data_IF_200187905629
#
_entry.id   IF_200187905629
#
_cell.length_a   1.000
_cell.length_b   1.000
_cell.length_c   1.000
_cell.angle_alpha   90.00
_cell.angle_beta   90.00
_cell.angle_gamma   90.00
#
_symmetry.space_group_name_H-M   'P 1'
#
loop_
_entity.id
_entity.type
_entity.pdbx_description
1 polymer ?
#
# COMPACT_ATOMS: atom_id res chain seq x y z
N UNK A 1 7.03 23.60 -29.87
CA UNK A 1 7.89 23.72 -28.83
C UNK A 1 8.42 23.12 -28.97
N UNK A 2 10.21 22.65 -28.91
CA UNK A 2 10.82 21.79 -29.12
C UNK A 2 11.01 20.48 -28.21
N UNK A 3 10.63 18.93 -28.72
CA UNK A 3 10.54 18.13 -28.19
C UNK A 3 11.70 17.96 -27.09
N UNK A 4 11.38 16.96 -25.81
CA UNK A 4 12.35 17.46 -24.95
C UNK A 4 11.92 15.83 -24.54
N UNK A 5 13.63 14.56 -25.27
CA UNK A 5 12.80 13.22 -24.77
C UNK A 5 12.83 12.93 -23.16
N UNK A 6 13.25 14.18 -22.38
CA UNK A 6 13.72 13.78 -20.95
C UNK A 6 12.33 13.54 -20.11
N UNK A 7 11.37 14.28 -20.68
CA UNK A 7 10.17 14.55 -20.03
C UNK A 7 9.31 13.18 -20.31
N UNK A 8 9.12 12.12 -21.57
CA UNK A 8 8.71 10.55 -21.63
C UNK A 8 9.59 10.27 -21.03
N UNK A 9 11.04 10.08 -21.11
CA UNK A 9 11.48 9.09 -20.46
C UNK A 9 11.25 9.03 -18.78
N UNK A 10 11.07 9.96 -17.90
CA UNK A 10 10.86 10.02 -16.67
C UNK A 10 9.60 9.47 -16.28
N UNK A 11 8.45 9.80 -17.48
CA UNK A 11 7.05 9.09 -17.30
C UNK A 11 7.28 7.63 -17.19
N UNK A 12 8.08 7.28 -18.37
CA UNK A 12 8.40 5.76 -18.86
C UNK A 12 9.12 4.62 -17.83
N UNK A 13 10.11 5.71 -16.77
CA UNK A 13 10.56 5.09 -15.73
C UNK A 13 9.84 4.58 -15.03
N UNK A 14 9.11 5.73 -14.72
CA UNK A 14 8.37 6.30 -13.65
C UNK A 14 7.54 5.15 -13.81
N UNK A 15 6.57 4.39 -14.91
CA UNK A 15 5.90 3.06 -15.40
C UNK A 15 6.59 1.80 -14.72
N UNK A 16 7.79 1.52 -15.54
CA UNK A 16 8.34 0.53 -14.94
C UNK A 16 8.54 0.49 -13.82
N UNK A 17 8.78 1.36 -13.13
CA UNK A 17 8.70 1.23 -11.65
C UNK A 17 7.81 0.66 -10.57
N UNK A 18 6.14 1.40 -11.20
CA UNK A 18 5.32 1.12 -10.70
C UNK A 18 3.83 0.03 -11.35
N UNK A 19 4.13 0.20 -12.37
CA UNK A 19 2.48 -0.56 -13.41
C UNK A 19 3.79 -2.16 -13.18
N UNK A 20 2.56 -2.95 -13.06
CA UNK A 20 2.93 -4.35 -12.78
C UNK A 20 1.65 -4.83 -13.55
N UNK A 21 1.99 -5.67 -14.79
CA UNK A 21 1.32 -6.08 -16.01
C UNK A 21 2.15 -7.53 -16.62
N UNK A 22 1.34 -8.52 -16.76
CA UNK A 22 2.13 -9.61 -17.74
C UNK A 22 1.46 -9.12 -19.55
N UNK A 23 0.75 -8.41 -19.60
CA UNK A 23 0.24 -7.85 -21.00
C UNK A 23 1.06 -6.77 -21.72
N UNK A 24 1.94 -6.86 -22.20
CA UNK A 24 3.12 -6.20 -23.19
C UNK A 24 1.73 -4.58 -23.82
N UNK A 25 0.99 -4.84 -24.25
CA UNK A 25 0.14 -4.27 -24.69
C UNK A 25 -0.32 -3.41 -24.01
N UNK A 26 -0.60 -3.89 -22.40
CA UNK A 26 -1.36 -3.06 -21.46
C UNK A 26 -0.04 -2.12 -21.07
N UNK A 27 1.10 -2.86 -21.05
CA UNK A 27 2.85 -1.85 -20.43
C UNK A 27 2.19 -0.90 -21.32
N UNK A 28 2.73 -0.99 -23.10
CA UNK A 28 2.66 0.36 -23.98
C UNK A 28 1.09 1.23 -24.12
N UNK A 29 0.23 0.80 -23.31
CA UNK A 29 -0.78 1.39 -23.35
C UNK A 29 -0.76 2.78 -22.07
N UNK A 30 -0.37 2.16 -20.96
CA UNK A 30 0.02 2.97 -20.31
C UNK A 30 1.05 4.02 -20.26
N UNK A 31 1.79 3.78 -21.18
CA UNK A 31 2.61 5.28 -22.30
C UNK A 31 2.36 5.63 -22.61
N UNK A 32 1.19 5.07 -23.18
CA UNK A 32 0.70 6.20 -24.47
C UNK A 32 -0.63 7.08 -23.93
N UNK A 33 -1.03 6.48 -22.92
CA UNK A 33 -1.91 7.40 -21.59
C UNK A 33 -1.34 8.35 -20.93
N UNK A 34 -0.51 7.93 -20.88
CA UNK A 34 0.84 9.04 -19.87
C UNK A 34 1.62 10.36 -20.80
N UNK A 35 1.39 9.53 -22.10
CA UNK A 35 2.12 11.02 -23.03
C UNK A 35 0.67 11.41 -23.70
N UNK A 36 -0.37 10.90 -23.91
CA UNK A 36 -1.60 11.82 -23.93
C UNK A 36 -2.20 12.97 -23.18
N UNK A 37 -2.22 11.91 -22.14
CA UNK A 37 -2.94 13.06 -20.82
C UNK A 37 -2.02 14.52 -20.74
N UNK A 38 -0.69 14.43 -20.62
CA UNK A 38 0.00 15.16 -20.45
C UNK A 38 0.10 16.12 -21.45
N UNK A 39 -0.57 15.93 -22.88
CA UNK A 39 -0.27 16.24 -24.18
C UNK A 39 -1.88 17.50 -23.94
N UNK A 40 -2.40 16.74 -24.19
CA UNK A 40 -4.17 17.13 -23.77
C UNK A 40 -4.62 17.84 -22.90
N UNK A 41 -4.53 17.01 -21.69
CA UNK A 41 -5.36 17.34 -20.68
C UNK A 41 -4.68 18.17 -19.86
N UNK A 42 -5.00 19.25 -20.45
CA UNK A 42 -4.49 20.98 -20.05
C UNK A 42 -5.20 22.18 -19.54
N UNK A 43 -5.01 22.45 -18.42
CA UNK A 43 -6.05 23.75 -18.30
C UNK A 43 -4.54 25.16 -17.66
N UNK A 44 -5.02 26.19 -18.49
CA UNK A 44 -4.35 27.23 -18.37
C UNK A 44 -2.48 27.15 -19.04
N UNK A 45 -2.21 26.01 -19.53
CA UNK A 45 -1.19 25.06 -20.21
C UNK A 45 -0.30 24.59 -18.79
N UNK A 46 -0.78 24.54 -18.01
CA UNK A 46 -0.41 23.05 -16.85
C UNK A 46 -0.89 21.92 -17.59
N UNK A 47 -0.42 20.87 -17.38
CA UNK A 47 -1.04 19.63 -17.16
C UNK A 47 -2.25 19.69 -15.97
N UNK A 48 -3.30 18.87 -16.14
CA UNK A 48 -3.81 18.63 -14.82
C UNK A 48 -3.47 17.71 -14.14
N UNK A 49 -2.94 16.68 -14.55
CA UNK A 49 -2.85 15.19 -14.44
C UNK A 49 -1.55 15.15 -14.08
N UNK A 50 -0.69 14.40 -12.71
CA UNK A 50 0.30 14.10 -13.10
C UNK A 50 0.08 12.35 -14.09
N UNK A 51 0.77 12.36 -15.45
CA UNK A 51 1.35 11.80 -16.43
C UNK A 51 0.96 10.35 -15.61
N UNK A 52 1.88 9.96 -15.24
CA UNK A 52 2.10 8.28 -14.73
C UNK A 52 0.83 8.02 -13.52
N UNK A 53 0.76 8.91 -12.73
CA UNK A 53 -0.47 8.83 -11.55
C UNK A 53 -2.02 8.59 -12.91
N UNK A 54 -1.91 9.38 -13.67
CA UNK A 54 -3.34 9.46 -15.09
C UNK A 54 -3.92 8.11 -15.56
N UNK A 55 -1.97 7.64 -15.94
CA UNK A 55 -1.91 6.35 -16.47
C UNK A 55 -2.20 5.08 -15.74
N UNK A 56 -1.61 4.54 -14.60
CA UNK A 56 -1.79 3.78 -13.81
C UNK A 56 -3.15 3.71 -13.13
N UNK A 57 -4.12 5.02 -13.40
CA UNK A 57 -5.41 5.29 -12.49
C UNK A 57 -6.44 4.89 -13.24
N UNK A 58 -6.28 5.25 -14.64
CA UNK A 58 -6.83 4.92 -15.91
C UNK A 58 -6.78 3.14 -16.16
N UNK A 59 -5.75 2.64 -15.84
CA UNK A 59 -5.63 1.41 -16.31
C UNK A 59 -6.28 0.60 -14.83
N UNK A 60 -5.28 1.00 -13.80
CA UNK A 60 -6.52 -0.11 -12.65
C UNK A 60 -8.22 0.69 -12.44
N UNK A 61 -8.73 1.34 -13.21
CA UNK A 61 -10.03 1.15 -13.03
C UNK A 61 -10.76 0.74 -14.86
N UNK A 62 -9.77 -0.16 -15.71
CA UNK A 62 -10.49 -0.11 -16.73
C UNK A 62 -9.74 -1.50 -17.19
N UNK A 63 -9.39 -2.75 -16.35
CA UNK A 63 -8.21 -3.80 -16.45
C UNK A 63 -7.63 -4.49 -15.11
N UNK A 64 -8.40 -5.37 -14.73
CA UNK A 64 -7.91 -6.50 -13.56
C UNK A 64 -6.64 -7.22 -14.04
N UNK A 65 -6.28 -7.08 -15.41
CA UNK A 65 -4.78 -6.97 -15.33
C UNK A 65 -3.78 -6.25 -15.20
N UNK A 66 -3.62 -5.15 -14.22
CA UNK A 66 -3.17 -4.40 -14.03
C UNK A 66 -3.01 -4.32 -12.54
N UNK A 67 -2.05 -4.11 -12.17
CA UNK A 67 -1.78 -3.87 -10.61
C UNK A 67 -0.63 -3.03 -9.93
N UNK A 68 -0.44 -2.74 -8.83
CA UNK A 68 0.51 -1.82 -8.48
C UNK A 68 0.38 -2.03 -7.20
N UNK A 69 2.02 -2.56 -6.75
CA UNK A 69 2.14 -3.13 -5.36
C UNK A 69 2.39 -1.85 -4.21
N UNK A 70 1.71 -1.73 -3.51
CA UNK A 70 2.08 -0.99 -2.12
C UNK A 70 3.15 -1.43 -1.28
N UNK A 71 4.03 -2.78 -1.68
CA UNK A 71 4.78 -3.06 -0.62
C UNK A 71 5.91 -3.97 -1.12
N UNK A 72 6.04 -3.67 -2.57
CA UNK A 72 7.07 -4.06 -3.30
C UNK A 72 8.66 -3.41 -3.16
N UNK A 73 8.72 -2.32 -2.30
CA UNK A 73 9.97 -1.97 -1.77
C UNK A 73 10.62 -1.99 0.37
N UNK A 74 9.83 -3.01 0.66
CA UNK A 74 9.61 -3.44 1.55
C UNK A 74 9.78 -2.74 2.70
N UNK A 75 9.90 -2.87 4.06
CA UNK A 75 10.63 -2.15 5.19
C UNK A 75 12.23 -2.11 5.41
N UNK A 76 13.02 -3.03 4.83
CA UNK A 76 14.37 -2.91 5.18
C UNK A 76 15.01 -2.37 4.34
N UNK A 77 14.38 -1.44 3.11
CA UNK A 77 15.05 -1.12 2.68
C UNK A 77 15.26 0.60 2.54
N UNK A 78 13.87 1.25 3.79
CA UNK A 78 13.53 2.31 3.72
C UNK A 78 14.48 3.69 3.66
N UNK A 79 15.53 3.11 4.79
CA UNK A 79 16.83 4.15 5.04
C UNK A 79 17.34 4.45 3.66
N UNK A 80 18.13 3.63 2.88
CA UNK A 80 18.34 3.58 1.67
C UNK A 80 17.53 4.24 0.70
N UNK A 81 16.18 4.20 0.56
CA UNK A 81 15.24 4.68 -0.38
C UNK A 81 14.73 5.98 0.12
N UNK A 82 14.66 6.30 0.95
CA UNK A 82 14.57 7.65 1.71
C UNK A 82 15.87 8.82 1.68
N UNK A 83 16.94 7.81 1.58
CA UNK A 83 17.88 8.61 1.00
C UNK A 83 18.33 8.20 -0.13
N UNK A 84 17.93 8.01 -1.03
CA UNK A 84 17.89 8.06 -2.48
C UNK A 84 16.76 9.31 -2.71
N UNK A 85 15.80 8.97 -2.40
CA UNK A 85 14.43 10.21 -2.89
C UNK A 85 14.92 12.03 -2.19
N UNK A 86 16.07 11.53 -1.06
CA UNK A 86 16.04 12.78 -0.66
C UNK A 86 17.39 13.31 -1.38
N UNK A 87 18.27 12.40 -1.68
CA UNK A 87 19.26 13.01 -2.64
C UNK A 87 19.30 13.45 -4.04
N UNK A 88 18.10 12.69 -4.48
CA UNK A 88 17.43 13.50 -5.90
C UNK A 88 17.02 14.25 -5.99
N UNK A 89 15.91 14.23 -4.86
CA UNK A 89 15.07 15.76 -4.46
C UNK A 89 16.29 16.97 -4.07
N UNK A 90 17.03 16.90 -3.23
CA UNK A 90 18.26 17.91 -3.52
C UNK A 90 19.00 18.19 -4.66
N UNK A 91 19.51 17.26 -5.51
CA UNK A 91 20.02 17.45 -6.55
C UNK A 91 19.36 17.55 -8.01
N UNK A 92 17.69 17.27 -8.01
CA UNK A 92 16.86 17.43 -8.57
C UNK A 92 15.95 18.98 -8.49
N UNK A 93 16.60 20.32 -8.64
CA UNK A 93 16.20 21.31 -7.95
C UNK A 93 15.24 22.24 -8.22
N UNK A 94 14.54 21.39 -9.22
CA UNK A 94 12.86 21.57 -9.95
C UNK A 94 11.82 21.46 -8.92
N UNK A 95 12.16 20.53 -8.14
CA UNK A 95 11.06 20.07 -7.00
C UNK A 95 10.49 20.65 -6.16
N UNK A 96 9.40 20.72 -6.18
CA UNK A 96 8.89 21.72 -4.58
C UNK A 96 8.98 20.72 -3.56
N UNK A 97 10.07 20.88 -2.97
CA UNK A 97 10.50 20.44 -1.32
C UNK A 97 9.01 20.80 -0.38
N UNK A 98 8.72 21.85 -0.51
CA UNK A 98 7.63 21.80 0.61
C UNK A 98 6.50 20.98 0.48
N UNK A 99 6.21 20.47 -1.02
CA UNK A 99 5.12 19.47 -0.94
C UNK A 99 5.20 18.26 -0.25
N UNK A 100 6.20 17.44 -0.62
CA UNK A 100 6.96 16.35 0.14
C UNK A 100 6.01 16.40 1.61
N UNK A 101 7.24 17.40 2.23
CA UNK A 101 6.68 17.75 3.87
C UNK A 101 5.49 18.05 4.47
N UNK A 102 4.80 18.69 3.20
CA UNK A 102 3.55 19.22 3.81
C UNK A 102 2.50 18.21 3.89
N UNK A 103 2.73 17.37 2.73
CA UNK A 103 2.02 16.12 2.45
C UNK A 103 2.46 15.07 3.59
N UNK A 104 3.65 14.35 3.86
CA UNK A 104 3.94 13.37 5.09
C UNK A 104 3.98 13.95 6.40
N UNK A 105 3.33 15.42 6.56
CA UNK A 105 3.40 16.32 7.85
C UNK A 105 1.70 15.97 8.24
N UNK A 106 0.61 16.40 6.59
CA UNK A 106 -0.62 16.09 7.18
C UNK A 106 -1.05 14.88 6.89
N UNK A 107 -0.65 13.67 5.97
CA UNK A 107 -1.13 12.40 6.09
C UNK A 107 -0.55 11.57 7.77
N UNK A 108 0.56 12.02 8.04
CA UNK A 108 1.16 11.20 9.50
C UNK A 108 0.72 11.61 10.76
N UNK A 109 -0.07 13.32 10.77
CA UNK A 109 -1.06 13.80 11.67
C UNK A 109 -2.55 13.03 11.56
N UNK A 110 -2.96 13.00 10.19
CA UNK A 110 -4.28 12.21 10.17
C UNK A 110 -4.26 10.52 10.79
N UNK A 111 -3.23 9.59 10.32
CA UNK A 111 -3.14 8.71 10.64
C UNK A 111 -2.43 8.02 11.67
N UNK A 112 -1.81 9.32 12.50
CA UNK A 112 -1.48 8.87 14.45
C UNK A 112 -3.03 9.72 15.12
N UNK A 113 -3.42 10.86 14.33
CA UNK A 113 -5.49 11.05 15.46
C UNK A 113 -6.09 10.01 14.96
N UNK A 114 -6.01 9.34 13.57
CA UNK A 114 -6.80 7.85 13.39
C UNK A 114 -6.55 7.01 14.49
N UNK A 115 -5.19 6.27 15.11
CA UNK A 115 -4.60 5.34 15.76
C UNK A 115 -5.37 5.72 17.40
N UNK A 116 -4.78 7.27 17.86
CA UNK A 116 -5.07 7.85 18.64
C UNK A 116 -6.73 7.95 19.41
N UNK A 117 -7.81 8.21 18.02
CA UNK A 117 -9.01 7.57 18.32
C UNK A 117 -9.24 6.51 18.50
N UNK A 118 -8.88 5.47 17.97
CA UNK A 118 -9.35 4.11 17.83
C UNK A 118 -8.95 3.45 18.90
N UNK A 119 -8.01 3.75 19.56
CA UNK A 119 -6.74 3.80 20.85
C UNK A 119 -5.68 2.35 20.11
N UNK A 120 -5.57 2.80 18.99
CA UNK A 120 -4.45 1.61 18.45
C UNK A 120 -3.31 1.78 19.22
N UNK A 121 -2.07 0.94 19.34
CA UNK A 121 -0.64 0.67 19.36
C UNK A 121 0.18 2.05 18.46
N UNK A 122 0.69 2.66 18.63
CA UNK A 122 1.26 3.54 17.75
C UNK A 122 2.61 2.97 17.31
N UNK A 123 2.66 1.76 17.22
CA UNK A 123 3.26 0.97 16.48
C UNK A 123 2.76 0.89 14.95
N UNK A 124 1.58 0.32 15.10
CA UNK A 124 0.82 0.51 13.54
C UNK A 124 0.79 1.68 12.99
N UNK A 125 0.55 2.84 13.04
CA UNK A 125 0.73 4.03 11.98
C UNK A 125 2.35 4.18 12.06
N UNK A 126 3.16 4.17 12.82
CA UNK A 126 4.54 4.36 12.15
C UNK A 126 4.88 3.44 11.51
N UNK A 127 5.02 2.21 11.64
CA UNK A 127 4.72 1.08 10.06
C UNK A 127 4.42 1.46 8.76
N UNK A 128 3.09 1.98 9.13
CA UNK A 128 2.46 2.33 7.84
C UNK A 128 3.19 3.64 7.21
N UNK A 129 3.74 4.58 7.75
CA UNK A 129 4.95 5.63 7.37
C UNK A 129 6.12 5.22 6.96
N UNK A 130 6.43 3.95 7.65
CA UNK A 130 7.51 3.13 6.92
C UNK A 130 7.35 2.59 5.42
N UNK A 131 6.53 3.17 4.69
CA UNK A 131 6.45 2.91 3.16
C UNK A 131 6.94 3.47 1.90
N UNK A 132 7.97 2.54 0.95
CA UNK A 132 8.80 3.22 0.34
C UNK A 132 7.72 3.65 -0.82
N UNK A 133 6.61 3.13 -0.75
CA UNK A 133 5.65 3.70 -2.19
C UNK A 133 5.37 4.88 -1.59
N UNK A 134 4.75 5.38 -0.29
CA UNK A 134 4.34 6.44 0.28
C UNK A 134 5.96 7.92 0.06
N UNK A 135 6.70 7.47 0.22
CA UNK A 135 8.09 8.28 -0.26
C UNK A 135 7.98 8.05 -1.67
N UNK A 136 7.85 7.09 -2.70
CA UNK A 136 7.76 7.47 -3.85
C UNK A 136 6.91 8.24 -4.51
N UNK A 137 5.70 8.53 -3.73
CA UNK A 137 4.52 8.89 -4.01
C UNK A 137 5.05 10.53 -3.55
N UNK A 138 5.44 10.78 -2.15
CA UNK A 138 5.67 12.07 -1.50
C UNK A 138 7.13 12.99 -2.54
N UNK A 139 7.78 12.24 -2.81
CA UNK A 139 8.81 12.87 -4.30
C UNK A 139 8.90 13.01 -4.93
N UNK A 140 8.06 12.06 -5.73
CA UNK A 140 8.29 11.82 -7.46
C UNK A 140 6.93 12.38 -7.81
N UNK A 141 5.93 12.19 -7.48
CA UNK A 141 4.26 12.28 -7.41
C UNK A 141 3.65 13.41 -7.25
N UNK A 142 3.83 13.67 -6.27
CA UNK A 142 2.74 14.83 -5.72
C UNK A 142 3.46 16.09 -5.89
N UNK A 143 4.40 16.15 -6.21
CA UNK A 143 6.21 17.25 -5.63
C UNK A 143 6.11 17.72 -7.38
N UNK A 144 5.54 17.35 -8.26
CA UNK A 144 5.87 18.07 -9.71
C UNK A 144 5.47 18.82 -9.96
N UNK A 145 5.88 20.34 -10.37
CA UNK A 145 5.86 21.20 -9.81
C UNK A 145 5.10 21.74 -11.34
N UNK A 146 4.77 20.79 -12.31
CA UNK A 146 3.84 21.18 -13.87
C UNK A 146 2.04 20.96 -12.99
N UNK A 147 2.25 20.04 -12.23
CA UNK A 147 0.31 19.60 -11.57
C UNK A 147 0.17 20.00 -10.40
N UNK A 148 0.78 20.76 -9.38
CA UNK A 148 0.60 20.94 -7.91
C UNK A 148 0.69 22.92 -8.07
N UNK A 149 -0.30 23.42 -6.99
CA UNK A 149 -0.70 24.48 -6.99
C UNK A 149 0.55 25.49 -7.48
N UNK A 150 0.52 27.15 -7.84
CA UNK A 150 1.69 27.62 -7.46
C UNK A 150 1.86 28.66 -6.12
N UNK A 151 0.89 28.86 -5.76
CA UNK A 151 1.13 29.68 -3.96
C UNK A 151 1.27 28.71 -3.24
N UNK A 152 1.84 29.51 -1.86
CA UNK A 152 2.20 27.88 -0.74
C UNK A 152 1.33 27.70 -0.13
N UNK A 153 0.11 28.56 0.06
CA UNK A 153 -1.32 28.57 0.95
C UNK A 153 -2.19 26.99 -0.31
N UNK A 154 -1.62 27.70 -1.73
CA UNK A 154 -2.48 26.25 -2.54
C UNK A 154 -2.11 24.84 -2.41
N UNK A 155 -0.62 24.88 -2.28
CA UNK A 155 -0.02 23.57 -2.12
C UNK A 155 -0.62 22.81 -0.44
N UNK A 156 -0.50 24.26 0.16
CA UNK A 156 -1.10 23.57 1.68
C UNK A 156 -2.46 22.35 1.52
N UNK A 157 -2.93 23.33 1.16
CA UNK A 157 -4.52 23.13 0.94
C UNK A 157 -4.68 21.72 -0.17
N UNK A 158 -3.95 21.67 -1.09
CA UNK A 158 -3.89 20.88 -1.83
C UNK A 158 -3.31 18.83 -1.34
N UNK A 159 -2.04 19.47 -0.36
CA UNK A 159 -1.50 18.72 0.01
C UNK A 159 -2.47 17.98 1.43
N UNK A 160 -3.16 18.60 1.91
CA UNK A 160 -4.44 18.56 3.13
C UNK A 160 -5.34 17.65 2.54
N UNK A 161 -5.63 17.86 1.36
CA UNK A 161 -6.93 17.15 0.43
C UNK A 161 -6.39 16.22 0.02
N UNK A 162 -5.84 16.01 -0.70
CA UNK A 162 -4.71 14.94 -0.88
C UNK A 162 -4.95 13.34 -0.02
N UNK A 163 -4.09 14.30 1.38
CA UNK A 163 -3.96 13.21 2.56
C UNK A 163 -5.57 12.74 3.11
N UNK A 164 -6.08 13.97 3.26
CA UNK A 164 -7.39 13.30 3.61
C UNK A 164 -8.14 12.60 2.71
N UNK A 165 -8.49 12.53 1.44
CA UNK A 165 -9.07 11.69 0.36
C UNK A 165 -8.22 10.43 0.71
N UNK A 166 -7.07 10.13 0.97
CA UNK A 166 -6.05 8.65 0.79
C UNK A 166 -6.51 7.97 2.40
N UNK A 167 -6.40 8.79 3.25
CA UNK A 167 -7.01 8.51 4.38
C UNK A 167 -8.76 8.00 4.33
N UNK A 168 -9.59 8.38 3.48
CA UNK A 168 -10.71 8.13 3.49
C UNK A 168 -11.00 7.06 3.01
N UNK A 169 -10.20 6.94 1.48
CA UNK A 169 -9.94 5.46 0.24
C UNK A 169 -9.34 4.46 1.34
N UNK A 170 -8.32 4.80 1.45
CA UNK A 170 -7.86 3.24 2.16
C UNK A 170 -8.52 2.87 3.53
N UNK A 171 -9.07 3.63 4.31
CA UNK A 171 -9.92 3.19 5.69
C UNK A 171 -11.21 3.47 5.54
N UNK A 172 -11.53 3.72 4.82
CA UNK A 172 -13.35 4.24 4.69
C UNK A 172 -13.89 3.24 3.66
N UNK A 173 -13.65 3.10 2.42
CA UNK A 173 -13.62 2.65 1.41
C UNK A 173 -12.94 0.91 1.21
N UNK A 174 -11.54 1.03 1.81
CA UNK A 174 -10.47 -0.41 1.63
C UNK A 174 -9.69 -0.24 0.59
N UNK A 175 -9.31 0.78 -0.36
CA UNK A 175 -8.77 0.82 -1.58
C UNK A 175 -7.40 0.70 -1.34
N UNK A 176 -6.58 -0.58 -1.59
CA UNK A 176 -5.53 -0.35 -1.67
C UNK A 176 -4.11 0.67 -2.33
N UNK A 177 -4.66 1.04 -3.51
CA UNK A 177 -4.29 2.34 -4.29
C UNK A 177 -4.74 3.51 -4.06
N UNK A 178 -4.75 3.97 -2.79
CA UNK A 178 -5.62 5.14 -2.47
C UNK A 178 -4.90 6.05 -2.49
N UNK A 179 -3.51 6.42 -2.07
CA UNK A 179 -2.62 7.37 -2.59
C UNK A 179 -2.93 7.88 -4.42
N UNK A 180 -2.68 7.08 -5.06
CA UNK A 180 -2.96 7.65 -6.42
C UNK A 180 -4.16 7.92 -7.18
N UNK A 181 -5.25 7.11 -6.11
CA UNK A 181 -7.10 7.77 -6.55
C UNK A 181 -7.18 9.02 -5.92
N UNK A 182 -6.28 9.30 -4.56
CA UNK A 182 -6.14 10.80 -3.77
C UNK A 182 -5.66 11.66 -4.75
N UNK A 183 -4.46 11.75 -5.99
CA UNK A 183 -3.50 12.27 -6.69
C UNK A 183 -4.69 12.87 -7.77
N UNK A 184 -5.00 11.49 -7.65
CA UNK A 184 -6.11 11.81 -9.15
C UNK A 184 -7.08 12.77 -8.88
N UNK A 185 -7.64 12.40 -8.23
CA UNK A 185 -9.47 13.16 -7.73
C UNK A 185 -9.16 14.66 -7.41
N UNK A 186 -7.71 14.73 -6.69
CA UNK A 186 -7.34 16.16 -6.48
C UNK A 186 -7.06 16.88 -7.37
N UNK A 187 -6.59 16.52 -8.88
CA UNK A 187 -6.12 17.26 -9.85
C UNK A 187 -6.80 18.44 -10.07
N UNK A 188 -8.52 18.45 -10.04
CA UNK A 188 -9.06 19.14 -10.35
C UNK A 188 -9.32 20.43 -9.58
N UNK A 189 -8.71 20.36 -8.12
CA UNK A 189 -8.83 21.21 -7.53
C UNK A 189 -7.21 22.43 -7.91
N UNK A 190 -6.11 22.02 -8.65
CA UNK A 190 -5.40 22.52 -8.87
C UNK A 190 -5.71 23.90 -9.42
N UNK A 191 -6.41 23.71 -10.95
CA UNK A 191 -6.44 25.33 -11.48
C UNK A 191 -7.77 26.12 -10.75
N UNK A 192 -8.45 25.37 -9.61
CA UNK A 192 -9.31 26.26 -9.09
C UNK A 192 -8.29 27.08 -7.65
N UNK A 193 -7.36 26.08 -7.23
CA UNK A 193 -6.18 26.53 -6.57
C UNK A 193 -6.03 28.04 -6.94
N UNK A 194 -5.17 27.63 -8.21
CA UNK A 194 -4.64 28.68 -8.48
C UNK A 194 -5.53 29.84 -8.76
N UNK A 195 -6.57 29.78 -9.28
CA UNK A 195 -7.47 30.63 -9.93
C UNK A 195 -7.91 31.54 -7.91
N UNK A 196 -7.72 30.83 -7.11
CA UNK A 196 -8.10 31.50 -5.60
C UNK A 196 -7.26 32.01 -5.33
N UNK A 197 -5.76 31.72 -5.41
CA UNK A 197 -4.87 32.08 -4.45
C UNK A 197 -3.56 31.56 -5.78
N UNK A 198 -3.63 32.98 -6.31
CA UNK A 198 -2.32 33.01 -7.19
C UNK A 198 -0.82 33.37 -7.06
N UNK A 199 -0.07 32.73 -7.51
CA UNK A 199 1.12 32.84 -6.72
C UNK A 199 2.50 32.71 -8.20
N UNK A 200 3.74 32.61 -8.23
CA UNK A 200 4.78 32.52 -9.09
C UNK A 200 5.00 31.28 -9.70
N UNK A 201 4.39 30.98 -11.11
CA UNK A 201 4.05 29.93 -11.77
C UNK A 201 5.85 29.00 -11.72
N UNK A 202 5.88 28.02 -11.43
CA UNK A 202 6.93 27.30 -12.01
C UNK A 202 7.58 27.12 -13.85
N UNK A 203 8.66 27.73 -13.80
CA UNK A 203 9.52 27.81 -15.22
C UNK A 203 10.69 27.31 -14.97
N UNK A 204 11.17 26.15 -15.65
CA UNK A 204 12.29 25.51 -16.20
C UNK A 204 13.38 26.56 -16.58
N UNK A 205 14.42 26.80 -16.01
CA UNK A 205 15.35 28.00 -16.43
C UNK A 205 16.02 27.62 -17.94
N UNK A 206 15.43 28.45 -18.69
CA UNK A 206 16.36 27.87 -20.32
C UNK A 206 17.72 28.22 -20.32
N UNK A 207 18.00 27.45 -20.87
CA UNK A 207 19.95 26.95 -20.99
C UNK A 207 20.38 28.22 -21.32
N UNK A 208 19.19 29.22 -22.06
CA UNK A 208 19.75 30.88 -22.31
C UNK A 208 19.48 31.62 -21.01
N UNK A 209 18.67 31.68 -20.49
CA UNK A 209 18.80 32.22 -18.76
C UNK A 209 19.84 32.57 -18.24
N UNK A 210 20.92 31.29 -18.45
CA UNK A 210 21.72 31.42 -17.83
C UNK A 210 23.10 32.02 -18.14
N UNK A 211 23.34 32.33 -19.55
CA UNK A 211 23.96 33.02 -20.28
C UNK A 211 23.83 34.79 -20.50
N UNK A 212 22.49 35.00 -19.90
CA UNK A 212 22.11 36.25 -19.63
C UNK A 212 22.12 37.33 -18.61
N UNK A 213 22.80 36.19 -17.57
CA UNK A 213 23.36 37.01 -15.49
C UNK A 213 24.70 37.69 -16.96
N UNK A 214 24.77 39.17 -17.05
CA UNK A 214 26.03 39.47 -16.84
C UNK A 214 26.73 39.12 -15.78
N UNK A 215 28.30 38.71 -16.00
CA UNK A 215 29.15 38.55 -15.21
C UNK A 215 29.73 39.68 -15.08
N UNK A 216 29.33 40.75 -14.58
CA UNK A 216 30.03 41.80 -13.91
C UNK A 216 30.84 41.30 -12.79
N UNK A 217 31.92 41.17 -12.73
CA UNK A 217 32.40 40.65 -11.24
C UNK A 217 32.85 42.30 -10.92
N UNK A 218 31.97 42.86 -10.22
CA UNK A 218 31.66 44.20 -9.01
C UNK A 218 32.27 43.09 -8.02
N UNK A 219 33.53 43.76 -7.82
CA UNK A 219 34.51 43.26 -6.35
C UNK A 219 33.64 44.15 -5.31
N UNK A 220 32.36 43.59 -5.28
CA UNK A 220 31.32 44.29 -3.84
C UNK A 220 32.48 43.31 -2.48
N UNK A 221 33.23 44.46 -1.77
CA UNK A 221 33.24 43.73 -0.56
C UNK A 221 31.58 44.27 0.35
N UNK A 222 31.68 42.59 1.28
CA UNK A 222 31.01 42.87 2.35
C UNK A 222 29.46 43.16 2.21
N UNK A 223 28.86 41.88 1.44
CA UNK A 223 27.49 41.35 2.00
C UNK A 223 27.62 39.62 1.92
N UNK A 224 28.02 39.67 3.52
CA UNK A 224 27.73 38.00 4.08
C UNK A 224 26.35 38.21 4.34
N UNK A 225 25.41 37.33 3.49
CA UNK A 225 24.01 36.62 4.10
C UNK A 225 24.84 35.96 5.18
N UNK A 226 23.90 36.12 6.58
CA UNK A 226 24.21 35.41 7.40
C UNK A 226 23.47 34.09 7.58
N UNK A 227 23.76 33.05 7.02
CA UNK A 227 22.93 31.89 6.95
C UNK A 227 23.60 30.99 8.23
N UNK A 228 23.74 31.06 9.27
CA UNK A 228 24.46 30.64 10.57
C UNK A 228 24.72 29.20 10.70
N UNK A 229 26.18 28.37 10.01
CA UNK A 229 25.92 26.90 9.48
C UNK A 229 26.65 26.31 11.01
N UNK A 230 25.54 26.21 12.34
CA UNK A 230 26.35 26.05 13.38
C UNK A 230 26.58 24.50 13.29
N UNK A 231 26.40 23.70 12.76
CA UNK A 231 27.12 22.24 12.39
C UNK A 231 28.28 22.12 11.69
N UNK A 232 29.46 21.51 12.56
CA UNK A 232 30.08 21.47 11.51
C UNK A 232 30.45 20.03 10.25
N UNK A 233 31.09 20.07 9.35
CA UNK A 233 31.11 19.12 8.76
C UNK A 233 31.10 17.65 8.58
N UNK A 234 31.73 17.38 9.64
CA UNK A 234 32.29 16.46 10.43
C UNK A 234 30.67 15.73 11.08
N UNK A 235 30.25 16.74 12.30
CA UNK A 235 28.73 16.74 12.49
C UNK A 235 27.43 16.52 11.86
N UNK A 236 27.68 17.16 10.53
CA UNK A 236 26.69 16.56 9.23
C UNK A 236 27.22 15.31 8.70
N UNK A 237 28.05 14.55 8.42
CA UNK A 237 28.88 13.52 8.52
C UNK A 237 28.60 12.16 9.72
N UNK A 238 28.64 12.79 10.44
CA UNK A 238 28.20 11.87 11.35
C UNK A 238 26.72 11.46 12.23
N UNK A 239 26.17 12.72 12.05
CA UNK A 239 24.78 12.63 11.84
C UNK A 239 24.07 11.58 10.81
N UNK A 240 24.79 11.77 9.30
CA UNK A 240 24.35 10.93 7.76
C UNK A 240 24.90 9.42 8.47
N UNK A 241 25.72 9.18 9.14
CA UNK A 241 26.33 8.08 9.48
C UNK A 241 25.25 7.18 10.55
N UNK A 242 24.85 7.94 11.44
CA UNK A 242 24.58 7.87 13.00
C UNK A 242 22.59 7.13 12.23
N UNK A 243 22.04 8.22 11.22
CA UNK A 243 21.19 8.23 10.68
C UNK A 243 21.27 6.43 9.69
N UNK A 244 22.11 6.65 9.03
CA UNK A 244 22.28 5.51 8.12
C UNK A 244 22.87 3.92 9.45
N UNK A 245 23.17 4.04 10.10
CA UNK A 245 23.57 3.10 11.31
C UNK A 245 22.29 2.68 12.09
N UNK A 246 21.02 3.87 12.55
CA UNK A 246 19.99 3.60 13.05
C UNK A 246 18.72 2.54 12.20
N UNK A 247 18.94 3.20 10.67
CA UNK A 247 18.18 2.23 9.69
C UNK A 247 18.54 0.78 9.87
N UNK A 248 19.99 0.39 9.85
CA UNK A 248 20.74 -1.14 10.03
C UNK A 248 20.19 -1.77 10.92
N UNK A 249 20.32 -0.93 12.15
CA UNK A 249 19.22 -1.72 13.66
C UNK A 249 18.36 -1.63 13.75
N UNK A 250 17.16 -1.26 13.21
CA UNK A 250 16.11 -0.86 13.41
C UNK A 250 15.21 -1.97 12.54
N UNK A 251 15.75 -3.02 12.31
CA UNK A 251 14.90 -4.79 11.84
C UNK A 251 14.64 -5.17 13.23
N UNK A 252 13.39 -4.81 13.58
CA UNK A 252 12.38 -5.38 14.62
C UNK A 252 11.82 -6.93 13.72
N UNK A 253 11.57 -8.00 14.54
CA UNK A 253 11.09 -8.90 14.07
C UNK A 253 9.77 -8.86 14.16
N UNK A 254 8.73 -8.60 12.86
CA UNK A 254 7.34 -8.50 12.60
C UNK A 254 7.19 -9.68 13.04
N UNK A 255 6.44 -10.11 13.90
CA UNK A 255 5.44 -11.21 13.86
C UNK A 255 4.13 -10.82 13.36
N UNK A 256 4.00 -11.16 11.94
CA UNK A 256 2.33 -10.78 11.49
C UNK A 256 1.67 -11.75 11.57
N UNK A 257 0.87 -12.03 12.16
CA UNK A 257 -0.32 -12.80 12.25
C UNK A 257 -1.54 -12.29 11.85
N UNK A 258 -2.72 -12.45 10.94
CA UNK A 258 -3.85 -11.67 10.55
C UNK A 258 -5.24 -11.53 11.86
N UNK A 259 -5.18 -12.67 12.55
CA UNK A 259 -5.96 -13.09 13.62
C UNK A 259 -5.47 -13.05 15.13
N UNK A 260 -6.09 -13.99 16.04
CA UNK A 260 -5.60 -13.88 17.04
C UNK A 260 -5.94 -15.72 17.73
N UNK A 261 -5.39 -16.76 18.07
CA UNK A 261 -6.34 -17.54 18.81
C UNK A 261 -6.48 -17.78 20.38
N UNK A 262 -7.48 -18.27 20.57
CA UNK A 262 -8.21 -18.71 22.09
C UNK A 262 -7.64 -19.69 22.61
N UNK A 263 -7.88 -19.64 23.84
CA UNK A 263 -8.11 -21.19 24.11
C UNK A 263 -8.95 -21.30 25.51
N UNK A 264 -9.76 -22.18 25.96
CA UNK A 264 -10.09 -22.36 27.13
C UNK A 264 -9.30 -22.93 28.39
N UNK A 265 -9.13 -22.57 29.71
CA UNK A 265 -7.87 -22.78 30.42
C UNK A 265 -6.86 -22.57 30.07
N UNK A 266 -5.92 -23.17 30.94
CA UNK A 266 -4.44 -23.00 31.01
C UNK A 266 -3.82 -23.55 29.50
N UNK A 267 -4.39 -24.09 29.29
CA UNK A 267 -3.90 -25.03 28.05
C UNK A 267 -2.83 -23.89 26.70
N UNK A 268 -1.97 -24.15 26.60
CA UNK A 268 -0.78 -24.09 26.06
C UNK A 268 -0.74 -24.08 24.90
N UNK A 269 -1.36 -23.26 23.67
CA UNK A 269 -1.60 -22.93 22.33
C UNK A 269 0.40 -22.73 21.53
N UNK A 270 0.16 -23.94 20.69
CA UNK A 270 1.55 -24.03 19.70
C UNK A 270 0.87 -23.66 18.09
N UNK A 271 1.61 -22.86 17.69
CA UNK A 271 1.26 -22.51 16.30
C UNK A 271 2.98 -22.72 15.96
N UNK A 272 3.86 -23.20 15.32
CA UNK A 272 4.94 -22.89 14.59
C UNK A 272 4.96 -22.38 13.05
N UNK A 273 4.28 -22.56 12.23
CA UNK A 273 3.92 -22.66 10.87
C UNK A 273 1.99 -21.65 10.73
N UNK A 274 2.42 -20.56 10.63
CA UNK A 274 0.93 -19.92 9.97
C UNK A 274 1.20 -19.40 8.21
N UNK A 275 0.41 -20.30 7.34
CA UNK A 275 0.96 -20.33 6.02
C UNK A 275 -0.76 -19.39 5.38
N UNK A 276 -0.21 -18.45 4.59
CA UNK A 276 -1.08 -17.71 4.33
C UNK A 276 -0.69 -17.54 2.77
N UNK A 277 -1.69 -17.94 1.78
CA UNK A 277 -2.31 -17.74 0.21
C UNK A 277 -2.87 -16.16 0.27
N UNK A 278 -2.46 -15.31 -0.53
CA UNK A 278 -3.56 -14.34 -0.81
C UNK A 278 -3.80 -14.07 -2.39
N UNK A 279 -5.15 -14.83 -3.11
CA UNK A 279 -5.22 -14.08 -4.09
C UNK A 279 -6.29 -13.27 -4.53
N UNK A 280 -5.84 -12.66 -5.14
CA UNK A 280 -7.03 -11.33 -5.86
C UNK A 280 -7.44 -11.20 -7.25
N UNK A 281 -8.27 -11.06 -7.44
CA UNK A 281 -8.79 -11.33 -9.07
C UNK A 281 -9.86 -10.65 -8.70
N UNK A 282 -9.62 -9.29 -9.94
CA UNK A 282 -10.47 -7.62 -10.23
C UNK A 282 -10.81 -7.21 -8.30
N UNK A 283 -11.85 -7.06 -7.87
CA UNK A 283 -12.71 -6.07 -7.21
C UNK A 283 -12.83 -7.69 -5.91
N UNK A 284 -12.06 -9.16 -6.56
CA UNK A 284 -12.25 -10.41 -5.08
C UNK A 284 -11.15 -10.72 -5.10
N UNK A 285 -10.42 -10.37 -3.50
CA UNK A 285 -9.79 -10.88 -2.58
C UNK A 285 -9.75 -12.24 -2.06
N UNK A 286 -9.54 -13.49 -2.02
CA UNK A 286 -9.46 -14.76 -1.24
C UNK A 286 -8.40 -14.67 -0.55
N UNK A 287 -8.51 -15.34 0.49
CA UNK A 287 -7.26 -15.46 2.03
C UNK A 287 -8.02 -16.96 2.30
N UNK A 288 -6.57 -18.09 1.92
CA UNK A 288 -6.57 -18.76 2.45
C UNK A 288 -5.45 -18.92 3.49
N UNK A 289 -6.23 -19.49 5.03
CA UNK A 289 -4.95 -19.75 5.59
C UNK A 289 -4.78 -21.68 6.03
N UNK A 290 -3.78 -21.57 6.24
CA UNK A 290 -3.07 -23.05 6.66
C UNK A 290 -2.53 -22.51 8.39
N UNK A 291 -3.01 -23.67 9.15
CA UNK A 291 -2.53 -23.08 10.83
C UNK A 291 -1.52 -24.40 11.04
N UNK A 292 -0.78 -24.86 11.55
CA UNK A 292 -0.31 -25.78 12.61
C UNK A 292 -0.26 -26.27 14.12
N UNK A 293 -2.06 -25.93 14.10
CA UNK A 293 -2.58 -25.65 15.55
C UNK A 293 -2.07 -26.87 16.35
N UNK A 294 -1.70 -27.36 17.48
CA UNK A 294 -1.51 -28.74 18.64
C UNK A 294 -1.82 -28.31 19.97
N UNK A 295 -2.99 -28.94 20.02
CA UNK A 295 -4.10 -28.61 21.19
C UNK A 295 -5.40 -29.43 21.25
N UNK A 296 -6.28 -29.39 22.05
CA UNK A 296 -7.63 -30.09 21.48
C UNK A 296 -9.08 -28.74 20.94
N UNK A 297 -8.78 -30.03 19.79
CA UNK A 297 -10.04 -29.17 18.53
C UNK A 297 -11.20 -28.61 19.81
N UNK A 298 -11.90 -29.05 20.84
CA UNK A 298 -12.77 -28.45 21.45
C UNK A 298 -12.73 -26.99 22.48
N UNK A 299 -11.59 -26.55 22.54
CA UNK A 299 -10.53 -26.15 23.31
C UNK A 299 -10.56 -24.70 22.42
N UNK A 300 -10.38 -24.55 21.36
CA UNK A 300 -10.18 -23.37 20.74
C UNK A 300 -10.86 -22.56 19.78
N UNK A 301 -11.21 -21.24 19.40
CA UNK A 301 -11.11 -21.04 18.57
C UNK A 301 -10.40 -20.05 17.78
N UNK A 302 -10.68 -19.06 16.39
CA UNK A 302 -9.35 -18.61 15.92
C UNK A 302 -10.32 -17.10 15.38
N UNK A 303 -10.18 -15.88 16.08
CA UNK A 303 -10.92 -15.15 15.52
C UNK A 303 -10.13 -14.14 14.94
N UNK A 304 -10.83 -13.95 13.35
CA UNK A 304 -10.02 -12.99 12.53
C UNK A 304 -11.43 -11.89 12.06
N UNK A 305 -10.56 -10.09 11.92
CA UNK A 305 -11.70 -9.37 11.38
C UNK A 305 -11.68 -9.64 9.95
N UNK A 306 -13.09 -9.24 9.61
CA UNK A 306 -13.00 -9.24 8.29
C UNK A 306 -14.19 -7.91 7.70
N UNK A 307 -13.75 -6.73 6.93
CA UNK A 307 -14.03 -5.87 6.46
C UNK A 307 -15.42 -5.87 6.13
N UNK A 308 -15.67 -7.13 5.48
CA UNK A 308 -17.14 -7.40 4.58
C UNK A 308 -18.05 -8.57 5.37
N UNK A 309 -19.20 -8.31 5.41
CA UNK A 309 -20.08 -9.96 5.35
C UNK A 309 -19.63 -10.85 4.73
N UNK A 310 -19.42 -12.17 4.87
CA UNK A 310 -19.35 -13.40 3.97
C UNK A 310 -20.18 -14.31 3.88
N UNK A 311 -20.60 -14.82 2.85
CA UNK A 311 -21.72 -15.70 2.79
C UNK A 311 -21.17 -17.31 2.99
N UNK A 312 -21.75 -17.93 3.13
CA UNK A 312 -21.89 -19.15 2.92
C UNK A 312 -20.46 -19.85 2.38
N UNK A 313 -21.30 -19.64 0.65
CA UNK A 313 -20.57 -20.13 -0.80
C UNK A 313 -19.53 -19.39 -1.10
N UNK A 314 -19.19 -18.61 -0.04
CA UNK A 314 -17.56 -18.07 -0.27
C UNK A 314 -16.42 -18.88 0.71
N UNK A 315 -17.36 -19.43 1.62
CA UNK A 315 -16.45 -20.45 3.06
C UNK A 315 -15.96 -21.81 1.85
N UNK A 316 -15.11 -21.91 2.13
CA UNK A 316 -14.04 -23.33 1.61
C UNK A 316 -13.15 -24.03 2.41
N UNK A 317 -12.92 -25.25 2.75
CA UNK A 317 -12.04 -26.01 3.11
C UNK A 317 -10.93 -26.03 1.97
N UNK A 318 -9.86 -25.44 1.55
CA UNK A 318 -9.01 -25.78 0.74
C UNK A 318 -7.95 -27.24 0.55
N UNK A 319 -7.44 -27.51 -0.52
CA UNK A 319 -7.06 -28.62 -0.63
C UNK A 319 -5.14 -28.70 0.20
N UNK A 320 -4.87 -29.12 1.33
CA UNK A 320 -3.48 -28.91 2.20
C UNK A 320 -2.23 -29.42 0.83
N UNK A 321 -2.07 -30.26 -0.13
CA UNK A 321 -1.50 -30.63 -1.06
C UNK A 321 -0.90 -29.25 -1.67
N UNK A 322 -2.40 -28.36 -2.15
CA UNK A 322 -2.06 -27.20 -3.10
C UNK A 322 -1.18 -25.94 -2.38
N UNK A 323 -1.37 -26.33 -1.12
CA UNK A 323 -0.62 -24.99 -0.19
C UNK A 323 0.88 -25.80 0.32
N UNK A 324 1.40 -27.10 0.14
CA UNK A 324 2.14 -27.65 0.05
C UNK A 324 3.30 -27.20 -1.70
N UNK A 325 1.95 -27.16 -2.42
CA UNK A 325 2.41 -26.76 -3.73
C UNK A 325 3.03 -25.45 -4.24
N UNK A 326 2.23 -24.59 -3.04
CA UNK A 326 2.41 -22.95 -3.40
C UNK A 326 3.52 -22.85 -2.56
N UNK A 327 3.99 -23.79 -1.26
CA UNK A 327 5.31 -23.37 -0.58
C UNK A 327 6.52 -24.03 -1.84
N UNK A 328 6.44 -24.98 -1.83
CA UNK A 328 7.61 -25.47 -2.86
C UNK A 328 7.83 -24.73 -3.90
N UNK A 329 6.89 -24.34 -4.71
CA UNK A 329 7.04 -23.53 -5.50
C UNK A 329 7.53 -22.15 -5.10
N UNK A 330 7.55 -21.18 -4.29
CA UNK A 330 7.53 -20.21 -3.67
C UNK A 330 8.94 -20.27 -2.78
N UNK A 331 9.31 -21.40 -2.17
CA UNK A 331 10.51 -21.33 -1.74
C UNK A 331 11.58 -20.63 -2.52
N UNK A 332 12.40 -20.08 -1.99
CA UNK A 332 14.03 -19.32 -2.34
C UNK A 332 14.79 -20.29 -2.93
N UNK A 333 15.19 -20.19 -4.36
CA UNK A 333 15.75 -21.12 -5.25
C UNK A 333 17.10 -20.34 -5.04
N UNK A 334 18.10 -21.05 -4.57
CA UNK A 334 19.39 -20.69 -5.38
C UNK A 334 19.97 -20.94 -6.42
N UNK A 335 19.24 -20.08 -7.92
CA UNK A 335 19.67 -20.52 -9.05
C UNK A 335 20.73 -19.71 -9.20
N UNK A 336 21.87 -20.57 -10.03
CA UNK A 336 23.15 -20.10 -10.61
C UNK A 336 22.61 -19.75 -12.46
N UNK A 337 22.10 -18.81 -13.04
CA UNK A 337 22.01 -18.88 -14.40
C UNK A 337 23.13 -18.62 -15.27
N UNK A 338 23.53 -19.27 -15.59
CA UNK A 338 24.97 -19.55 -16.53
C UNK A 338 24.12 -19.02 -18.05
N UNK A 339 24.74 -17.99 -18.44
CA UNK A 339 23.72 -17.69 -19.43
C UNK A 339 24.55 -18.11 -20.81
N UNK A 340 23.74 -18.72 -21.74
CA UNK A 340 24.20 -19.31 -22.85
C UNK A 340 24.68 -18.28 -23.60
N UNK A 341 25.21 -18.82 -25.08
CA UNK A 341 25.81 -18.03 -25.81
C UNK A 341 24.91 -17.50 -26.70
N UNK A 342 24.88 -16.30 -27.12
CA UNK A 342 23.57 -15.85 -27.65
C UNK A 342 23.54 -16.04 -28.98
N UNK A 343 24.82 -16.95 -29.99
CA UNK A 343 24.98 -17.32 -31.39
C UNK A 343 24.19 -18.43 -31.75
N UNK A 344 23.65 -19.24 -30.64
CA UNK A 344 23.25 -20.72 -30.49
C UNK A 344 22.03 -20.94 -31.30
N UNK A 345 21.60 -21.12 -32.10
CA UNK A 345 20.58 -21.43 -33.00
C UNK A 345 19.43 -22.79 -32.07
N UNK A 346 18.14 -22.55 -32.03
CA UNK A 346 17.93 -23.88 -31.61
C UNK A 346 16.34 -24.22 -32.89
N UNK A 347 16.41 -25.43 -33.28
CA UNK A 347 15.84 -25.48 -34.37
C UNK A 347 14.99 -26.48 -33.30
N UNK A 348 13.23 -25.70 -33.47
CA UNK A 348 12.22 -26.63 -32.56
C UNK A 348 11.29 -27.66 -33.47
N UNK A 349 11.23 -28.89 -32.99
CA UNK A 349 10.60 -29.88 -33.60
C UNK A 349 9.39 -30.03 -32.85
N UNK A 350 7.87 -29.62 -32.98
CA UNK A 350 6.79 -30.01 -32.59
C UNK A 350 6.67 -31.08 -32.22
N UNK A 351 5.58 -31.35 -31.26
CA UNK A 351 5.19 -32.62 -31.00
C UNK A 351 3.55 -32.76 -30.28
N UNK A 352 2.47 -33.39 -30.49
CA UNK A 352 0.93 -33.12 -29.88
C UNK A 352 0.59 -33.70 -28.70
N UNK A 353 -0.73 -32.98 -28.09
CA UNK A 353 -1.49 -33.43 -27.78
C UNK A 353 -1.31 -34.76 -26.94
N UNK A 354 -1.99 -34.91 -25.49
CA UNK A 354 -3.35 -35.22 -25.29
C UNK A 354 -3.79 -34.71 -24.31
N UNK A 355 -5.47 -34.62 -23.77
CA UNK A 355 -6.21 -34.51 -22.53
C UNK A 355 -6.80 -35.92 -22.47
N UNK A 356 -7.31 -35.77 -20.96
CA UNK A 356 -7.80 -37.03 -20.67
C UNK A 356 -9.02 -36.66 -20.01
N UNK A 357 -10.57 -36.81 -19.52
CA UNK A 357 -11.29 -36.39 -18.91
C UNK A 357 -12.20 -36.53 -17.79
N UNK A 358 -12.91 -35.44 -17.53
CA UNK A 358 -13.40 -35.51 -16.24
C UNK A 358 -14.86 -36.87 -16.08
N UNK A 359 -14.96 -37.27 -14.88
CA UNK A 359 -16.05 -38.15 -13.99
C UNK A 359 -17.23 -37.08 -13.04
N UNK A 360 -18.43 -37.36 -13.00
CA UNK A 360 -19.48 -36.56 -11.89
C UNK A 360 -19.84 -37.36 -10.87
N UNK A 361 -20.33 -36.59 -9.94
CA UNK A 361 -21.68 -37.19 -9.12
C UNK A 361 -21.89 -37.83 -8.21
N UNK A 362 -22.81 -38.06 -6.96
CA UNK A 362 -23.69 -36.97 -6.97
C UNK A 362 -24.28 -36.64 -5.41
N UNK A 363 -25.44 -36.17 -5.45
CA UNK A 363 -26.12 -35.39 -4.31
C UNK A 363 -26.56 -36.38 -3.09
N UNK A 364 -27.19 -36.03 -1.47
CA UNK A 364 -27.46 -34.96 -0.60
C UNK A 364 -28.01 -35.11 0.68
N UNK A 365 -27.90 -34.03 1.40
CA UNK A 365 -27.67 -34.52 2.99
C UNK A 365 -28.56 -33.03 3.99
N UNK A 366 -29.62 -32.56 3.85
CA UNK A 366 -30.72 -32.19 4.48
C UNK A 366 -30.75 -31.64 5.66
N UNK A 367 -30.55 -30.35 5.96
CA UNK A 367 -30.39 -29.29 6.95
C UNK A 367 -31.75 -29.06 8.48
N UNK A 368 -31.16 -29.03 9.56
CA UNK A 368 -31.77 -28.37 10.40
C UNK A 368 -32.05 -27.06 11.33
N UNK A 369 -33.02 -26.36 11.76
CA UNK A 369 -33.11 -25.07 12.34
C UNK A 369 -33.23 -25.27 13.86
N UNK A 370 -32.61 -24.06 14.46
CA UNK A 370 -33.15 -23.69 15.59
C UNK A 370 -32.17 -23.39 16.90
N UNK A 371 -31.82 -22.12 17.42
CA UNK A 371 -32.52 -21.26 17.34
C UNK A 371 -31.75 -19.85 18.53
N UNK A 372 -32.43 -18.70 17.99
CA UNK A 372 -32.42 -17.49 19.09
C UNK A 372 -31.43 -17.09 19.80
N UNK A 373 -31.08 -15.89 19.64
CA UNK A 373 -29.91 -15.35 20.38
C UNK A 373 -30.63 -14.61 21.84
N UNK A 374 -29.49 -14.73 22.73
CA UNK A 374 -29.57 -13.23 23.27
C UNK A 374 -27.98 -12.89 23.91
N UNK A 375 -27.71 -11.57 24.62
CA UNK A 375 -26.88 -10.13 24.35
C UNK A 375 -25.84 -9.93 23.62
N UNK A 376 -26.34 -8.76 23.18
CA UNK A 376 -25.98 -7.89 22.13
C UNK A 376 -25.00 -8.23 21.26
N UNK A 377 -24.53 -9.58 21.02
CA UNK A 377 -23.74 -9.67 19.75
C UNK A 377 -24.77 -10.51 18.91
N UNK A 378 -24.78 -10.07 18.15
CA UNK A 378 -25.68 -10.71 16.95
C UNK A 378 -25.11 -11.62 16.02
N UNK A 379 -25.58 -13.06 16.01
CA UNK A 379 -24.83 -14.36 15.10
C UNK A 379 -25.65 -13.64 13.91
N UNK A 380 -24.77 -13.05 12.75
CA UNK A 380 -25.49 -12.69 11.35
C UNK A 380 -25.45 -13.98 10.76
N UNK A 381 -24.48 -15.12 10.98
CA UNK A 381 -24.74 -16.42 10.47
C UNK A 381 -24.08 -17.32 11.28
N UNK A 382 -24.58 -18.67 11.44
CA UNK A 382 -23.45 -19.84 11.51
C UNK A 382 -23.50 -21.01 10.27
N UNK A 383 -22.43 -21.21 9.85
CA UNK A 383 -22.09 -22.62 8.97
C UNK A 383 -21.49 -23.37 9.27
N UNK A 384 -21.53 -24.44 9.18
CA UNK A 384 -20.82 -25.89 9.59
C UNK A 384 -19.97 -26.08 8.11
N UNK A 385 -18.93 -26.60 7.81
CA UNK A 385 -17.76 -26.43 6.74
C UNK A 385 -16.59 -27.53 6.91
N UNK A 386 -17.17 -28.98 6.08
CA UNK A 386 -16.25 -30.14 7.25
C UNK A 386 -15.94 -30.28 8.34
N UNK A 387 -15.00 -29.80 9.08
CA UNK A 387 -14.93 -30.56 10.02
C UNK A 387 -14.70 -28.84 11.09
N UNK A 388 -15.39 -27.46 10.54
CA UNK A 388 -15.04 -26.58 11.03
C UNK A 388 -16.84 -25.99 11.49
N UNK A 389 -17.25 -25.68 12.66
CA UNK A 389 -18.14 -24.48 13.03
C UNK A 389 -18.07 -22.95 13.08
N UNK A 390 -18.35 -22.37 12.03
CA UNK A 390 -17.91 -21.14 11.74
C UNK A 390 -19.00 -19.88 12.55
N UNK A 391 -18.96 -19.28 13.04
CA UNK A 391 -19.82 -18.44 13.48
C UNK A 391 -19.39 -16.61 12.74
N UNK A 392 -20.03 -16.17 12.48
CA UNK A 392 -19.95 -14.70 11.80
C UNK A 392 -20.68 -13.55 13.01
N UNK A 393 -19.79 -12.95 13.60
CA UNK A 393 -20.62 -11.90 14.62
C UNK A 393 -20.14 -10.58 14.17
N UNK A 394 -21.14 -10.06 14.91
CA UNK A 394 -21.22 -8.53 14.79
C UNK A 394 -21.72 -8.12 16.21
N UNK A 395 -20.93 -7.03 16.55
CA UNK A 395 -21.67 -6.93 17.99
C UNK A 395 -22.10 -5.03 17.80
N UNK A 396 -22.89 -4.48 18.76
CA UNK A 396 -23.19 -3.10 18.65
C UNK A 396 -21.92 -2.61 19.60
N UNK A 397 -21.90 -3.05 20.67
CA UNK A 397 -20.61 -2.63 21.56
C UNK A 397 -19.67 -3.42 21.33
N UNK A 398 -18.09 -2.57 21.86
CA UNK A 398 -17.08 -2.67 21.80
C UNK A 398 -16.46 -4.25 22.48
N UNK A 399 -17.52 -4.16 23.53
CA UNK A 399 -17.29 -5.32 24.18
C UNK A 399 -17.97 -6.38 24.24
N UNK A 400 -19.11 -6.37 23.29
CA UNK A 400 -19.85 -7.83 23.62
C UNK A 400 -19.07 -9.11 22.69
N UNK A 401 -18.41 -9.23 22.02
CA UNK A 401 -17.35 -10.39 21.24
C UNK A 401 -16.70 -10.62 22.57
N UNK A 402 -15.90 -9.58 23.28
CA UNK A 402 -14.82 -10.09 24.58
C UNK A 402 -15.82 -10.30 25.60
N UNK A 403 -17.20 -10.27 25.91
CA UNK A 403 -17.96 -10.53 26.68
C UNK A 403 -18.57 -12.17 25.99
N UNK A 404 -18.94 -12.20 24.96
CA UNK A 404 -19.31 -13.70 23.88
C UNK A 404 -17.68 -14.83 24.38
N UNK A 405 -17.08 -14.42 24.13
CA UNK A 405 -15.78 -15.57 24.31
C UNK A 405 -15.97 -15.40 25.45
N UNK A 406 -15.34 -14.58 26.70
CA UNK A 406 -14.89 -14.84 27.75
C UNK A 406 -16.33 -15.75 28.92
N UNK A 407 -17.77 -15.68 27.76
CA UNK A 407 -19.15 -15.97 28.37
C UNK A 407 -18.63 -18.13 27.92
N UNK A 408 -18.21 -18.11 26.87
CA UNK A 408 -18.03 -19.47 26.27
C UNK A 408 -16.78 -19.80 26.58
N UNK A 409 -16.49 -19.25 27.95
CA UNK A 409 -15.01 -19.77 28.36
C UNK A 409 -13.86 -19.76 27.65
N UNK A 410 -13.60 -18.90 26.86
CA UNK A 410 -12.61 -18.45 26.17
C UNK A 410 -11.82 -17.66 26.67
N UNK A 411 -10.18 -17.80 26.91
CA UNK A 411 -9.41 -16.98 27.59
C UNK A 411 -8.84 -15.68 26.68
N UNK A 412 -8.96 -14.61 26.96
CA UNK A 412 -8.82 -13.74 25.85
C UNK A 412 -6.58 -13.32 26.32
N UNK A 413 -6.25 -13.28 25.47
CA UNK A 413 -4.40 -12.92 25.97
C UNK A 413 -4.61 -11.43 26.22
N UNK A 414 -3.80 -10.96 26.57
CA UNK A 414 -3.59 -9.57 27.07
C UNK A 414 -3.24 -8.46 26.00
N UNK A 415 -4.52 -7.69 26.19
CA UNK A 415 -4.63 -5.73 25.16
C UNK A 415 -5.67 -6.47 24.07
N UNK A 416 -6.16 -8.01 23.90
CA UNK A 416 -6.92 -8.13 22.78
C UNK A 416 -8.16 -7.37 22.53
N UNK A 417 -8.76 -7.20 24.06
CA UNK A 417 -9.93 -6.38 23.56
C UNK A 417 -9.72 -4.72 23.79
N UNK A 418 -8.93 -4.27 23.94
CA UNK A 418 -8.61 -2.97 22.87
C UNK A 418 -8.38 -2.71 21.45
N UNK A 419 -7.59 -3.77 21.09
CA UNK A 419 -7.79 -4.39 19.96
C UNK A 419 -9.44 -5.07 18.76
N UNK A 420 -10.03 -5.53 19.67
CA UNK A 420 -11.16 -5.90 19.27
C UNK A 420 -11.88 -4.29 19.06
N UNK A 421 -12.00 -3.48 19.97
CA UNK A 421 -12.73 -2.78 19.89
C UNK A 421 -12.38 -1.59 18.92
N UNK A 422 -10.83 -1.92 18.86
CA UNK A 422 -9.97 -0.66 17.62
C UNK A 422 -11.23 -0.80 16.05
N UNK A 423 -11.19 -2.58 15.97
CA UNK A 423 -12.11 -3.44 14.65
C UNK A 423 -13.65 -2.66 14.96
N UNK A 424 -14.12 -3.03 15.54
CA UNK A 424 -15.47 -2.57 16.11
C UNK A 424 -16.03 -1.17 15.82
N UNK A 425 -14.74 -0.06 16.13
CA UNK A 425 -15.23 1.27 15.62
C UNK A 425 -14.97 1.39 14.34
N UNK A 426 -14.45 0.49 13.70
CA UNK A 426 -14.59 0.33 11.71
C UNK A 426 -15.70 -0.42 11.54
N UNK A 427 -16.50 -0.94 11.76
CA UNK A 427 -17.74 -1.68 11.96
C UNK A 427 -17.15 -3.30 10.99
N UNK A 428 -16.09 -3.31 11.22
CA UNK A 428 -15.97 -4.60 10.64
C UNK A 428 -16.37 -6.26 11.86
N UNK A 429 -16.59 -6.79 11.27
CA UNK A 429 -17.51 -7.96 11.61
C UNK A 429 -16.14 -9.46 11.83
N UNK A 430 -16.26 -10.45 12.62
CA UNK A 430 -15.44 -11.10 13.51
C UNK A 430 -15.82 -12.53 12.54
N UNK A 431 -14.80 -13.37 12.13
CA UNK A 431 -15.19 -15.05 11.90
C UNK A 431 -14.34 -15.40 12.50
N UNK A 432 -15.35 -16.55 13.49
CA UNK A 432 -14.58 -17.11 14.66
C UNK A 432 -14.95 -18.36 14.52
#
# INVERSE_FOLDING_TARGET
GRFDPRSPLISGLSLALLLRTADPVLAALAGVIAILSKALLRVRGKHLFNPTCFALVALLATSDAVWVSAGQWGQAAIGGFALACLGTAVVHRSLRLDVPFVFLAAYGALLLGRALWLGDPLAIPLHALQNGALLLFAFFMISDPRTTPDSRAGRVLFCAAAAAIALYLQFGLYEDNALLWALALCAPLVPLLDAALPGSRFSWAGARDVARVPFTLKRHEEIRMSISPRLPALLRGALFGAVCAFALFAAERAEAFCGFYVAKADTKLFNKASQVVLVRDGDRTVVTMSNDYQGDLKEFAMVIPVPTFIRREQIHIGERAVMDHLDAFTAPRLVEYFDSDPCREFMAEASRDQALPMAASPMEGRMKRSAKAELGVRIEASYTVGEYDILILSAEESDGLAKWLTKNGYKLPKGAERILGSYLKQDMRFFV
#
